data_IF_310862584784
#
_entry.id   IF_310862584784
#
_cell.length_a   1.000
_cell.length_b   1.000
_cell.length_c   1.000
_cell.angle_alpha   90.00
_cell.angle_beta   90.00
_cell.angle_gamma   90.00
#
_symmetry.space_group_name_H-M   'P 1'
#
loop_
_entity.id
_entity.type
_entity.pdbx_description
1 polymer ?
#
# COMPACT_ATOMS: atom_id res chain seq x y z
N UNK A 1 27.65 26.43 25.36
CA UNK A 1 26.99 26.80 24.59
C UNK A 1 26.08 26.03 24.34
N UNK A 2 24.80 25.89 24.52
CA UNK A 2 23.62 25.53 24.24
C UNK A 2 23.51 25.67 22.68
N UNK A 3 23.16 24.38 22.03
CA UNK A 3 22.83 24.21 20.45
C UNK A 3 22.02 24.27 20.72
N UNK A 4 22.09 25.58 19.64
CA UNK A 4 20.41 25.98 19.13
C UNK A 4 19.50 24.38 18.59
N UNK A 5 18.81 23.88 19.13
CA UNK A 5 18.04 22.92 19.03
C UNK A 5 17.41 24.03 17.28
N UNK A 6 18.01 23.07 16.22
CA UNK A 6 17.40 23.73 15.06
C UNK A 6 16.18 23.11 14.48
N UNK A 7 15.09 23.77 14.81
CA UNK A 7 13.77 23.12 14.43
C UNK A 7 13.72 23.46 13.05
N UNK A 8 13.36 21.98 12.48
CA UNK A 8 13.82 21.56 11.38
C UNK A 8 12.26 21.23 10.69
N UNK A 9 11.53 22.07 9.99
CA UNK A 9 10.12 22.02 9.52
C UNK A 9 9.84 21.63 8.00
N UNK A 10 9.45 20.58 7.59
CA UNK A 10 9.57 20.49 5.91
C UNK A 10 8.84 19.37 5.98
N UNK A 11 9.16 19.22 4.17
CA UNK A 11 8.39 17.42 4.21
C UNK A 11 9.91 17.17 3.22
N UNK A 12 10.14 16.01 3.20
CA UNK A 12 11.28 15.17 2.31
C UNK A 12 10.03 13.69 1.25
N UNK A 13 10.87 13.72 0.68
CA UNK A 13 10.22 12.04 -0.41
C UNK A 13 11.40 11.42 -0.29
N UNK A 14 11.23 10.36 0.24
CA UNK A 14 11.97 9.19 0.60
C UNK A 14 11.70 8.07 -0.07
N UNK A 15 12.62 7.31 -1.06
CA UNK A 15 12.69 6.21 -2.03
C UNK A 15 12.81 4.83 -1.02
N UNK A 16 11.58 4.13 -0.55
CA UNK A 16 11.38 3.99 0.62
C UNK A 16 12.04 2.04 0.05
N UNK A 17 13.11 1.96 0.44
CA UNK A 17 13.36 0.43 -0.06
C UNK A 17 12.49 -0.82 0.18
N UNK A 18 12.67 -1.71 -0.22
CA UNK A 18 12.08 -3.06 -0.15
C UNK A 18 12.43 -3.89 1.68
N UNK A 19 11.90 -4.57 2.12
CA UNK A 19 11.64 -5.22 3.42
C UNK A 19 12.25 -3.84 4.57
N UNK A 20 11.42 -2.84 4.18
CA UNK A 20 11.31 -2.08 5.70
C UNK A 20 9.97 -1.56 5.66
N UNK A 21 9.57 -1.25 6.59
CA UNK A 21 8.09 -0.71 7.13
C UNK A 21 8.02 0.70 6.96
N UNK A 22 7.03 1.29 6.45
CA UNK A 22 6.79 2.84 6.59
C UNK A 22 7.44 3.70 7.64
N UNK A 23 7.21 3.10 8.80
CA UNK A 23 7.57 3.33 10.23
C UNK A 23 9.06 3.15 10.48
N UNK A 24 9.95 2.42 9.72
CA UNK A 24 11.28 2.30 9.65
C UNK A 24 12.04 3.49 9.35
N UNK A 25 11.33 4.12 8.18
CA UNK A 25 12.12 4.78 7.21
C UNK A 25 11.70 6.13 8.68
N UNK A 26 10.30 6.69 9.06
CA UNK A 26 10.47 7.64 9.98
C UNK A 26 11.08 7.06 11.04
N UNK A 27 11.50 6.03 11.59
CA UNK A 27 12.06 5.98 12.77
C UNK A 27 13.64 6.75 12.44
N UNK A 28 14.21 6.07 10.82
CA UNK A 28 15.51 6.68 11.06
C UNK A 28 15.34 8.20 10.39
N UNK A 29 14.83 8.59 9.90
CA UNK A 29 14.38 10.23 9.73
C UNK A 29 14.49 11.10 10.94
N UNK A 30 13.33 10.43 12.01
CA UNK A 30 13.52 11.02 13.50
C UNK A 30 14.73 10.94 14.25
N UNK A 31 16.14 9.91 13.98
CA UNK A 31 17.21 10.03 14.65
C UNK A 31 17.87 10.77 13.79
N UNK A 32 17.94 11.10 12.64
CA UNK A 32 18.86 12.18 11.31
C UNK A 32 18.12 13.39 11.97
N UNK A 33 16.89 13.45 11.84
CA UNK A 33 16.63 15.27 12.27
C UNK A 33 16.73 15.51 14.07
N UNK A 34 16.82 14.46 14.78
CA UNK A 34 16.83 14.73 16.24
C UNK A 34 15.36 14.92 16.87
N UNK A 35 14.67 14.81 16.60
CA UNK A 35 12.71 15.02 16.68
C UNK A 35 11.77 13.95 16.56
N UNK A 36 11.20 13.66 17.34
CA UNK A 36 9.92 13.04 17.67
C UNK A 36 8.80 13.27 16.48
N UNK A 37 8.89 14.43 16.32
CA UNK A 37 7.51 14.74 15.16
C UNK A 37 7.85 14.41 13.76
N UNK A 38 7.86 13.19 13.10
CA UNK A 38 7.93 12.98 12.29
C UNK A 38 6.94 11.49 12.06
N UNK A 39 6.58 11.90 10.74
CA UNK A 39 5.28 11.14 10.29
C UNK A 39 5.08 10.91 8.80
N UNK A 40 4.84 9.94 7.99
CA UNK A 40 4.70 9.42 6.54
C UNK A 40 3.80 9.73 6.06
N UNK A 41 3.21 10.31 4.96
CA UNK A 41 2.02 10.04 3.94
C UNK A 41 1.77 9.10 3.31
N UNK A 42 0.77 8.31 3.82
CA UNK A 42 0.19 7.34 3.60
C UNK A 42 1.41 5.73 3.86
N UNK A 43 0.83 4.41 3.52
CA UNK A 43 1.33 3.54 3.78
C UNK A 43 1.97 2.43 2.79
N UNK A 44 2.85 1.99 2.64
CA UNK A 44 3.82 1.38 1.85
C UNK A 44 3.79 -0.01 2.82
N UNK A 45 3.62 -1.35 2.19
CA UNK A 45 3.85 -2.79 2.52
C UNK A 45 5.51 -2.90 2.49
N UNK A 46 6.13 -3.63 3.49
CA UNK A 46 7.12 -3.84 3.64
C UNK A 46 8.30 -4.40 2.29
N UNK A 47 7.43 -5.13 1.48
CA UNK A 47 7.41 -5.47 0.21
C UNK A 47 7.42 -4.74 -0.99
N UNK A 48 6.85 -3.35 -0.73
CA UNK A 48 7.08 -2.61 -1.97
C UNK A 48 7.92 -1.55 -1.64
N UNK A 49 8.32 -0.84 -2.49
CA UNK A 49 9.35 0.08 -2.68
C UNK A 49 8.70 1.44 -3.82
N UNK A 50 9.39 2.46 -3.15
CA UNK A 50 8.85 3.61 -4.16
C UNK A 50 8.56 4.96 -3.14
N UNK A 51 7.91 5.67 -3.34
CA UNK A 51 8.00 7.19 -2.73
C UNK A 51 6.91 7.18 -2.18
N UNK A 52 8.08 7.78 -0.34
CA UNK A 52 7.12 7.54 0.65
C UNK A 52 7.16 9.10 1.28
N UNK A 53 6.36 9.89 1.20
CA UNK A 53 6.47 11.48 1.75
C UNK A 53 6.45 11.88 3.58
N UNK A 54 7.30 12.02 3.95
CA UNK A 54 7.83 12.59 4.95
C UNK A 54 7.49 13.43 5.97
N UNK A 55 6.88 14.07 6.61
CA UNK A 55 6.87 15.47 7.29
C UNK A 55 7.16 15.44 8.74
N UNK A 56 8.60 16.29 8.67
CA UNK A 56 8.82 16.56 9.92
C UNK A 56 8.88 17.86 10.31
N UNK A 57 8.35 17.82 11.93
CA UNK A 57 8.29 19.18 13.27
C UNK A 57 6.60 19.48 12.62
N UNK A 58 6.96 20.61 12.69
CA UNK A 58 5.16 21.70 12.29
C UNK A 58 4.19 20.92 10.94
N UNK A 59 4.90 20.42 9.98
CA UNK A 59 4.60 20.16 8.73
C UNK A 59 3.51 19.09 8.56
N UNK A 60 3.90 17.84 9.63
CA UNK A 60 2.62 17.17 9.76
C UNK A 60 0.94 17.96 9.80
N UNK A 61 1.19 19.04 10.08
CA UNK A 61 -0.19 19.97 10.47
C UNK A 61 -0.93 20.09 8.80
N UNK A 62 -0.09 20.16 7.73
CA UNK A 62 -0.30 20.38 6.08
C UNK A 62 -0.87 19.26 5.50
N UNK A 63 -0.47 18.13 6.06
CA UNK A 63 -0.78 17.02 5.49
C UNK A 63 -2.16 16.49 5.08
N UNK A 64 -3.51 17.12 5.38
CA UNK A 64 -4.96 17.01 5.37
C UNK A 64 -5.15 18.34 4.15
N UNK A 65 -4.23 19.56 3.78
CA UNK A 65 -3.98 20.12 2.66
C UNK A 65 -3.11 19.90 1.71
N UNK A 66 -2.52 18.74 1.12
CA UNK A 66 -1.84 18.41 0.43
C UNK A 66 -3.35 17.18 -0.26
N UNK A 67 -2.81 17.76 -1.95
CA UNK A 67 -3.64 16.59 -2.85
C UNK A 67 -2.49 15.36 -2.84
N UNK A 68 -3.54 14.59 -2.46
CA UNK A 68 -2.51 13.14 -2.34
C UNK A 68 -3.65 12.28 -2.73
N UNK A 69 -4.62 12.66 -3.39
CA UNK A 69 -5.75 12.10 -3.32
C UNK A 69 -5.86 10.81 -4.18
N UNK A 70 -4.96 11.10 -5.55
CA UNK A 70 -4.65 9.69 -6.52
C UNK A 70 -3.35 9.28 -6.19
N UNK A 71 -2.98 7.63 -6.04
CA UNK A 71 -1.58 7.23 -6.47
C UNK A 71 -1.55 6.48 -7.41
N UNK A 72 -0.22 6.26 -7.96
CA UNK A 72 0.04 5.05 -8.81
C UNK A 72 0.91 4.21 -8.34
N UNK A 73 0.92 2.96 -8.57
CA UNK A 73 1.25 1.80 -7.94
C UNK A 73 1.73 1.13 -9.57
N UNK A 74 2.82 0.51 -9.65
CA UNK A 74 3.23 -0.53 -10.54
C UNK A 74 3.69 -1.98 -9.97
N UNK A 75 3.01 -3.22 -10.62
CA UNK A 75 3.31 -4.11 -9.60
C UNK A 75 3.58 -5.09 -10.49
N UNK A 76 3.52 -6.70 -10.47
CA UNK A 76 3.05 -7.92 -11.00
C UNK A 76 2.38 -8.26 -10.32
N UNK A 77 2.17 -9.58 -11.16
CA UNK A 77 0.76 -10.42 -10.42
C UNK A 77 0.67 -11.43 -11.47
N UNK A 78 0.86 -12.43 -10.50
CA UNK A 78 0.64 -14.15 -11.24
C UNK A 78 -0.50 -14.89 -10.89
N UNK A 79 -1.08 -15.17 -12.32
CA UNK A 79 -1.86 -16.25 -12.39
C UNK A 79 -1.96 -17.52 -11.77
N UNK A 80 -3.44 -18.43 -11.02
CA UNK A 80 -3.24 -19.44 -10.87
C UNK A 80 -2.75 -19.74 -9.57
N UNK A 81 -2.31 -18.07 -8.90
CA UNK A 81 -1.81 -19.03 -6.88
C UNK A 81 -2.86 -17.65 -6.57
N UNK A 82 -2.76 -18.62 -4.97
CA UNK A 82 -3.40 -17.37 -4.17
C UNK A 82 -2.54 -17.50 -2.58
N UNK A 83 -2.50 -16.83 -2.30
CA UNK A 83 -1.79 -16.33 -0.85
C UNK A 83 -2.78 -16.21 0.23
N UNK A 84 -2.58 -15.96 1.36
CA UNK A 84 -3.21 -15.92 2.77
C UNK A 84 -3.00 -14.27 3.18
N UNK A 85 -1.95 -13.72 2.19
CA UNK A 85 -1.62 -12.58 2.61
C UNK A 85 -1.85 -11.39 1.15
N UNK A 86 -2.25 -12.62 0.18
CA UNK A 86 -2.73 -11.52 -0.71
C UNK A 86 -1.50 -10.91 -1.56
N UNK A 87 -0.41 -11.27 -1.10
CA UNK A 87 0.90 -10.76 -1.66
C UNK A 87 2.01 -12.28 -2.04
N UNK A 88 2.83 -11.87 -2.83
CA UNK A 88 4.12 -12.91 -2.75
C UNK A 88 4.78 -13.46 -0.98
N UNK A 89 4.72 -12.54 0.08
CA UNK A 89 5.56 -13.39 1.17
C UNK A 89 4.51 -14.12 2.06
N UNK A 90 3.35 -14.52 0.93
CA UNK A 90 2.21 -14.84 1.85
C UNK A 90 2.67 -16.51 1.75
N UNK A 91 1.90 -17.31 2.17
CA UNK A 91 1.79 -18.78 2.43
C UNK A 91 0.90 -19.00 1.16
N UNK A 92 1.05 -20.23 0.30
CA UNK A 92 -0.01 -20.49 -0.95
C UNK A 92 -0.97 -21.43 -0.12
N UNK A 93 -2.40 -20.63 -0.57
CA UNK A 93 -3.76 -21.03 0.29
C UNK A 93 -4.60 -21.59 -1.23
N UNK A 94 -4.10 -21.78 -2.01
CA UNK A 94 -4.75 -21.91 -3.49
C UNK A 94 -3.57 -22.27 -4.69
N UNK A 95 -3.91 -23.36 -5.46
CA UNK A 95 -3.17 -23.45 -6.72
C UNK A 95 -4.45 -23.69 -8.03
N UNK A 96 -4.16 -23.28 -9.43
CA UNK A 96 -4.60 -23.05 -10.73
C UNK A 96 -3.81 -23.74 -11.47
N UNK A 97 -3.32 -24.72 -11.73
CA UNK A 97 -2.53 -25.26 -12.95
C UNK A 97 -2.87 -25.01 -14.38
N UNK A 98 -3.86 -25.63 -14.66
CA UNK A 98 -5.06 -25.43 -15.94
C UNK A 98 -6.17 -24.53 -16.03
N UNK A 99 -5.33 -23.86 -16.47
CA UNK A 99 -5.76 -22.36 -17.18
C UNK A 99 -5.19 -21.97 -18.43
N UNK A 100 -6.29 -21.44 -19.13
CA UNK A 100 -6.12 -20.34 -20.60
C UNK A 100 -6.93 -19.45 -20.34
N UNK A 101 -5.75 -18.16 -20.51
CA UNK A 101 -6.18 -16.91 -20.59
C UNK A 101 -5.27 -16.34 -21.65
N UNK A 102 -6.11 -15.43 -22.21
CA UNK A 102 -5.39 -14.56 -23.17
C UNK A 102 -5.48 -13.37 -22.80
N UNK A 103 -4.59 -12.11 -23.23
CA UNK A 103 -5.04 -10.78 -23.28
C UNK A 103 -6.05 -10.38 -23.41
N UNK A 104 -6.90 -10.35 -23.98
CA UNK A 104 -8.27 -9.82 -23.59
C UNK A 104 -8.92 -10.10 -22.78
N UNK A 105 -9.03 -11.25 -22.50
CA UNK A 105 -9.64 -11.36 -21.12
C UNK A 105 -9.01 -10.92 -20.02
N UNK A 106 -7.95 -10.86 -19.93
CA UNK A 106 -7.32 -10.50 -18.84
C UNK A 106 -7.59 -9.20 -18.61
N UNK A 107 -7.49 -7.85 -20.21
CA UNK A 107 -7.83 -6.54 -20.38
C UNK A 107 -8.88 -6.33 -19.52
N UNK A 108 -10.07 -7.27 -20.39
CA UNK A 108 -11.54 -7.18 -19.53
C UNK A 108 -11.98 -7.49 -18.23
N UNK A 109 -11.04 -8.48 -17.11
CA UNK A 109 -11.00 -8.29 -16.04
C UNK A 109 -10.64 -7.29 -14.90
N UNK A 110 -9.17 -6.27 -15.90
CA UNK A 110 -9.03 -5.15 -15.01
C UNK A 110 -9.82 -4.07 -15.33
N UNK A 111 -10.12 -4.26 -16.50
CA UNK A 111 -11.15 -3.01 -17.03
C UNK A 111 -12.35 -3.24 -15.84
N UNK A 112 -13.03 -4.49 -15.44
CA UNK A 112 -13.79 -3.97 -14.47
C UNK A 112 -13.67 -3.78 -13.14
N UNK A 113 -12.43 -3.27 -12.70
CA UNK A 113 -12.09 -2.60 -11.11
C UNK A 113 -11.99 -1.09 -11.69
N UNK A 114 -12.06 -0.50 -12.97
CA UNK A 114 -12.09 1.10 -13.07
C UNK A 114 -13.48 1.55 -12.37
N UNK A 115 -13.33 2.90 -12.25
CA UNK A 115 -14.53 3.71 -11.48
C UNK A 115 -14.72 3.45 -9.92
N UNK A 116 -15.59 4.00 -9.61
CA UNK A 116 -15.92 3.51 -7.69
C UNK A 116 -16.39 2.14 -7.63
N UNK A 117 -15.75 1.23 -6.73
CA UNK A 117 -15.52 -0.09 -6.49
C UNK A 117 -15.69 -0.32 -4.88
N UNK A 118 -16.26 -1.20 -4.77
CA UNK A 118 -16.50 -1.43 -2.71
C UNK A 118 -15.97 -2.81 -2.80
N UNK A 119 -14.12 -2.08 -2.19
CA UNK A 119 -13.20 -3.26 -1.60
C UNK A 119 -13.55 -3.46 -0.21
N UNK A 120 -13.52 -4.74 0.34
CA UNK A 120 -13.23 -5.43 1.43
C UNK A 120 -11.92 -4.79 1.56
N UNK A 121 -11.30 -4.42 2.64
CA UNK A 121 -9.69 -4.57 2.99
C UNK A 121 -9.09 -5.80 3.50
N UNK A 122 -8.14 -6.07 3.31
CA UNK A 122 -7.53 -7.36 3.57
C UNK A 122 -7.32 -7.12 4.73
N UNK A 123 -7.18 -8.48 5.65
CA UNK A 123 -6.97 -9.20 7.01
C UNK A 123 -4.99 -8.45 7.57
N UNK A 124 -4.93 -8.55 6.65
CA UNK A 124 -3.36 -8.06 6.69
C UNK A 124 -3.15 -6.35 6.12
N UNK A 125 -4.12 -5.23 6.80
CA UNK A 125 -4.48 -4.16 6.95
C UNK A 125 -3.91 -3.41 8.23
N UNK A 126 -3.57 -2.22 8.27
CA UNK A 126 -3.69 -1.23 9.58
C UNK A 126 -5.14 -0.69 9.71
N UNK A 127 -5.95 -1.11 8.74
CA UNK A 127 -7.86 -0.76 9.34
C UNK A 127 -7.64 -1.51 11.01
N UNK A 128 -8.33 -0.32 11.82
CA UNK A 128 -9.12 -0.50 13.10
C UNK A 128 -10.40 -1.32 13.23
N UNK A 129 -10.52 -2.34 13.86
CA UNK A 129 -11.73 -2.79 14.14
C UNK A 129 -11.73 -3.09 15.71
N UNK A 130 -12.71 -2.35 16.26
CA UNK A 130 -13.05 -3.00 17.73
C UNK A 130 -11.58 -2.15 18.58
N UNK A 131 -11.06 -1.36 17.90
CA UNK A 131 -9.70 -0.24 18.83
C UNK A 131 -8.64 -1.22 18.12
N UNK A 132 -8.28 -2.42 17.79
CA UNK A 132 -7.72 -3.25 17.38
C UNK A 132 -7.66 -3.21 15.85
N UNK A 133 -5.95 -3.35 15.16
CA UNK A 133 -5.65 -3.00 13.74
C UNK A 133 -5.99 -4.67 13.10
N UNK A 134 -6.64 -4.71 11.95
CA UNK A 134 -6.53 -6.09 11.03
C UNK A 134 -5.55 -7.25 11.78
N UNK A 135 -3.94 -6.34 11.18
CA UNK A 135 -3.38 -7.38 10.91
C UNK A 135 -2.89 -8.19 12.16
N UNK A 136 -3.30 -7.07 13.40
CA UNK A 136 -3.11 -8.36 14.87
C UNK A 136 -3.85 -9.40 15.42
N UNK A 137 -5.37 -8.91 14.16
CA UNK A 137 -6.01 -10.67 14.61
C UNK A 137 -5.95 -11.07 13.58
N UNK A 138 -5.27 -10.83 12.14
CA UNK A 138 -4.71 -12.14 11.33
C UNK A 138 -3.08 -12.93 11.61
N UNK A 139 -2.15 -12.00 12.75
CA UNK A 139 -1.43 -12.77 13.52
C UNK A 139 -2.25 -13.91 14.22
N UNK A 140 -3.09 -13.54 15.33
CA UNK A 140 -3.88 -14.38 16.32
C UNK A 140 -4.61 -15.55 15.48
N UNK A 141 -4.52 -15.77 14.13
CA UNK A 141 -5.30 -16.35 13.68
C UNK A 141 -6.92 -15.92 13.73
N UNK A 142 -7.09 -15.05 13.69
CA UNK A 142 -8.46 -14.69 13.93
C UNK A 142 -9.12 -13.97 12.80
N UNK A 143 -10.17 -14.39 11.95
CA UNK A 143 -11.29 -13.36 11.11
C UNK A 143 -12.13 -12.24 11.83
N UNK A 144 -12.21 -11.47 11.33
CA UNK A 144 -13.20 -10.75 11.84
C UNK A 144 -14.36 -9.91 10.19
N UNK A 145 -15.27 -9.38 10.76
CA UNK A 145 -16.18 -9.15 9.80
C UNK A 145 -15.40 -7.52 9.24
N UNK A 146 -15.46 -7.41 8.41
CA UNK A 146 -15.18 -6.11 7.46
C UNK A 146 -15.92 -5.88 6.91
N UNK A 147 -16.44 -4.30 6.74
CA UNK A 147 -17.35 -3.86 6.17
C UNK A 147 -16.42 -2.94 4.51
N UNK A 148 -16.93 -3.50 3.52
CA UNK A 148 -16.13 -2.86 2.03
C UNK A 148 -16.03 -1.48 2.54
N UNK A 149 -15.57 -0.77 1.56
CA UNK A 149 -14.92 0.58 1.56
C UNK A 149 -15.26 0.88 0.31
N UNK A 150 -15.82 1.88 -0.39
CA UNK A 150 -15.75 2.91 -1.50
C UNK A 150 -13.85 3.19 -1.73
N UNK A 151 -13.40 2.33 -3.13
CA UNK A 151 -12.66 2.85 -3.85
C UNK A 151 -12.80 3.28 -5.20
N UNK A 152 -11.99 4.60 -5.57
CA UNK A 152 -12.29 4.64 -6.51
C UNK A 152 -10.09 4.64 -7.77
N UNK A 153 -10.95 3.81 -8.41
CA UNK A 153 -9.49 3.15 -9.37
C UNK A 153 -9.60 4.11 -10.64
N UNK A 154 -8.85 5.66 -10.72
CA UNK A 154 -8.65 6.35 -12.08
C UNK A 154 -8.40 5.57 -13.64
N UNK A 155 -7.55 5.36 -13.16
CA UNK A 155 -6.64 3.97 -14.38
C UNK A 155 -6.37 2.68 -13.64
N UNK A 156 -6.32 1.59 -14.62
CA UNK A 156 -5.82 -0.09 -14.18
C UNK A 156 -5.44 -0.57 -15.96
N UNK A 157 -4.22 -0.13 -16.30
CA UNK A 157 -3.24 -0.69 -17.02
C UNK A 157 -2.74 -1.98 -17.43
N UNK A 158 -2.71 -2.92 -18.07
CA UNK A 158 -1.79 -4.23 -18.18
C UNK A 158 -0.59 -3.43 -18.80
N UNK A 159 0.68 -3.69 -18.45
CA UNK A 159 1.86 -3.50 -19.47
C UNK A 159 2.32 -4.24 -19.92
N UNK A 160 2.54 -5.68 -19.83
CA UNK A 160 2.59 -7.22 -20.27
C UNK A 160 2.26 -7.97 -19.76
N UNK A 161 1.98 -9.45 -20.49
CA UNK A 161 1.84 -10.72 -20.10
C UNK A 161 2.18 -11.48 -20.99
N UNK A 162 2.79 -12.39 -20.17
CA UNK A 162 3.45 -14.19 -20.48
C UNK A 162 2.34 -15.22 -20.67
N UNK A 163 1.18 -15.04 -20.12
CA UNK A 163 0.51 -16.11 -20.27
C UNK A 163 0.39 -16.82 -18.74
N UNK A 164 0.96 -16.40 -17.38
CA UNK A 164 0.69 -16.52 -16.36
C UNK A 164 1.09 -15.01 -15.73
N UNK A 165 1.98 -14.61 -15.56
CA UNK A 165 2.42 -13.46 -15.16
C UNK A 165 2.47 -12.15 -15.94
N UNK A 166 1.53 -10.96 -15.04
CA UNK A 166 1.13 -9.56 -15.98
C UNK A 166 1.98 -8.23 -14.86
N UNK A 167 2.10 -7.25 -15.81
CA UNK A 167 2.45 -6.31 -14.92
C UNK A 167 1.30 -5.34 -15.00
N UNK A 168 1.25 -4.50 -13.92
CA UNK A 168 -0.12 -3.11 -14.42
C UNK A 168 0.38 -2.21 -13.57
N UNK A 169 -0.14 -1.26 -14.09
CA UNK A 169 -0.04 0.23 -13.78
C UNK A 169 -1.59 0.38 -13.69
N UNK A 170 -1.72 0.79 -11.87
CA UNK A 170 -2.93 1.37 -11.48
C UNK A 170 -2.84 2.52 -10.58
N UNK A 171 -3.69 3.67 -11.02
CA UNK A 171 -3.73 5.18 -10.31
C UNK A 171 -5.15 4.56 -9.57
N UNK A 172 -5.28 5.20 -8.15
CA UNK A 172 -6.35 4.76 -7.58
C UNK A 172 -6.42 6.04 -6.20
N UNK A 173 -7.33 6.04 -5.83
CA UNK A 173 -7.90 7.12 -4.68
C UNK A 173 -6.97 6.46 -3.37
N UNK A 174 -6.61 7.46 -2.44
CA UNK A 174 -5.97 6.69 -1.03
C UNK A 174 -6.90 5.95 -0.51
N UNK A 175 -5.91 4.61 0.23
CA UNK A 175 -6.51 4.19 0.76
C UNK A 175 -6.93 2.98 0.28
N UNK A 176 -6.47 3.19 -0.78
CA UNK A 176 -6.93 1.62 -1.92
C UNK A 176 -5.82 0.76 -1.55
N UNK A 177 -6.07 -0.61 -1.52
CA UNK A 177 -5.38 -1.93 -1.30
C UNK A 177 -5.05 -2.44 -2.57
N UNK A 178 -3.87 -2.31 -2.89
CA UNK A 178 -3.20 -2.62 -4.37
C UNK A 178 -3.18 -4.81 -4.20
N UNK A 179 -3.18 -4.89 -3.48
CA UNK A 179 -3.05 -6.20 -3.14
C UNK A 179 -4.31 -7.28 -2.84
#
# INVERSE_FOLDING_TARGET
>A
PLAEKCSMDGIININKPKEMTSFDVVAIVRRACGTKRVGHLGTLDPMAEGVLPITIGRAGRVMDYLDTDIKVYRGSARLGLETDTLDIWGNTVKTCEDFSIDRKMLDKAVEAFRGVIDQIPPMYSALKVGGKKLYEYAREGKTVDVKSRKAYIEKADIISFDGCEFEFEIACSKGTYIR
#
